data_IF_929697967405
#
_entry.id   IF_929697967405
#
_cell.length_a   1.000
_cell.length_b   1.000
_cell.length_c   1.000
_cell.angle_alpha   90.00
_cell.angle_beta   90.00
_cell.angle_gamma   90.00
#
_symmetry.space_group_name_H-M   'P 1'
#
loop_
_entity.id
_entity.type
_entity.pdbx_description
1 polymer ?
#
# COMPACT_ATOMS: atom_id res chain seq x y z
N UNK A 1 12.27 1.51 2.44
CA UNK A 1 10.89 1.93 2.97
C UNK A 1 10.76 3.30 1.62
N UNK A 2 11.97 3.88 1.33
CA UNK A 2 11.39 4.78 0.12
C UNK A 2 10.88 4.20 -1.32
N UNK A 3 11.85 3.10 -1.48
CA UNK A 3 11.98 2.28 -2.78
C UNK A 3 10.43 1.64 -2.59
N UNK A 4 9.67 0.96 -1.64
CA UNK A 4 8.20 0.66 -1.36
C UNK A 4 7.18 1.67 -1.70
N UNK A 5 7.85 2.66 -1.18
CA UNK A 5 6.75 4.04 -1.15
C UNK A 5 6.57 4.41 -2.98
N UNK A 6 7.68 4.22 -3.60
CA UNK A 6 7.88 4.87 -4.61
C UNK A 6 6.96 3.53 -5.38
N UNK A 7 7.16 2.84 -5.28
CA UNK A 7 6.30 1.18 -5.76
C UNK A 7 4.93 1.59 -5.77
N UNK A 8 4.68 1.48 -4.38
CA UNK A 8 3.45 2.17 -4.11
C UNK A 8 2.54 2.84 -4.38
N UNK A 9 3.03 4.31 -5.11
CA UNK A 9 2.70 5.46 -5.74
C UNK A 9 2.56 4.74 -7.49
N UNK A 10 3.23 4.38 -7.90
CA UNK A 10 3.34 3.78 -9.23
C UNK A 10 2.47 2.90 -9.36
N UNK A 11 1.97 2.09 -8.22
CA UNK A 11 0.87 1.27 -8.64
C UNK A 11 -0.44 2.03 -8.27
N UNK A 12 -0.79 2.72 -7.61
CA UNK A 12 -1.82 3.85 -6.96
C UNK A 12 -2.10 4.27 -8.65
N UNK A 13 -0.97 5.01 -9.25
CA UNK A 13 -1.23 5.50 -10.35
C UNK A 13 -1.88 4.45 -11.18
N UNK A 14 -1.34 3.17 -11.37
CA UNK A 14 -1.84 2.64 -12.18
C UNK A 14 -3.36 2.18 -11.88
N UNK A 15 -3.65 2.03 -10.55
CA UNK A 15 -4.99 1.82 -10.40
C UNK A 15 -6.29 2.90 -10.68
N UNK A 16 -5.86 3.88 -10.80
CA UNK A 16 -6.64 5.00 -11.18
C UNK A 16 -6.51 5.04 -12.37
N UNK A 17 -5.35 4.99 -13.10
CA UNK A 17 -5.62 4.57 -14.86
C UNK A 17 -6.31 3.66 -15.52
N UNK A 18 -6.17 2.35 -14.82
CA UNK A 18 -7.19 1.24 -15.08
C UNK A 18 -8.42 1.40 -14.78
N UNK A 19 -8.94 2.10 -13.85
CA UNK A 19 -10.34 2.26 -13.49
C UNK A 19 -10.62 3.55 -14.13
N UNK A 20 -9.78 4.25 -15.25
CA UNK A 20 -10.29 5.08 -16.14
C UNK A 20 -10.88 4.54 -16.91
N UNK A 21 -9.93 3.32 -17.99
CA UNK A 21 -9.77 2.97 -18.75
C UNK A 21 -10.39 1.90 -18.39
N UNK A 22 -10.96 1.37 -17.63
CA UNK A 22 -11.72 -0.09 -17.60
C UNK A 22 -11.00 -1.54 -17.40
N UNK A 23 -9.96 -1.28 -17.60
CA UNK A 23 -8.83 -2.25 -17.48
C UNK A 23 -7.93 -2.48 -15.97
N UNK A 24 -9.15 -3.29 -15.20
CA UNK A 24 -8.88 -3.87 -14.29
C UNK A 24 -8.13 -5.07 -14.07
N UNK A 25 -8.03 -5.99 -14.81
CA UNK A 25 -6.88 -6.67 -14.75
C UNK A 25 -5.44 -6.56 -14.66
N UNK A 26 -5.11 -5.64 -14.65
CA UNK A 26 -3.42 -4.97 -14.41
C UNK A 26 -3.39 -4.68 -13.26
N UNK A 27 -4.50 -4.13 -12.61
CA UNK A 27 -4.18 -3.99 -11.02
C UNK A 27 -3.42 -5.15 -9.88
N UNK A 28 -4.03 -6.44 -10.11
CA UNK A 28 -3.54 -6.78 -8.97
C UNK A 28 -1.79 -7.65 -9.39
N UNK A 29 -1.53 -7.02 -10.75
CA UNK A 29 -0.50 -7.48 -10.99
C UNK A 29 0.79 -6.40 -10.23
N UNK A 30 0.80 -5.21 -10.27
CA UNK A 30 0.89 -4.04 -9.67
C UNK A 30 1.11 -3.91 -8.30
N UNK A 31 0.22 -4.94 -7.90
CA UNK A 31 0.08 -4.50 -6.05
C UNK A 31 1.29 -5.71 -5.62
N UNK A 32 1.33 -7.07 -6.70
CA UNK A 32 2.35 -8.00 -6.61
C UNK A 32 3.38 -7.41 -6.26
N UNK A 33 4.10 -6.24 -6.76
CA UNK A 33 5.27 -5.89 -6.60
C UNK A 33 5.62 -5.00 -5.54
N UNK A 34 4.84 -4.35 -5.14
CA UNK A 34 4.37 -3.81 -3.86
C UNK A 34 4.44 -4.66 -2.84
N UNK A 35 4.13 -5.92 -2.85
CA UNK A 35 4.30 -6.81 -1.84
C UNK A 35 5.51 -7.37 -1.43
N UNK A 36 6.32 -7.61 -2.61
CA UNK A 36 7.80 -7.84 -2.30
C UNK A 36 8.38 -6.95 -1.81
N UNK A 37 8.38 -5.62 -2.20
CA UNK A 37 8.95 -4.67 -1.37
C UNK A 37 8.87 -4.51 0.26
N UNK A 38 7.67 -4.37 0.45
CA UNK A 38 6.94 -4.51 1.82
C UNK A 38 8.07 -5.35 2.77
N UNK A 39 7.88 -6.79 2.21
CA UNK A 39 8.76 -7.60 2.55
C UNK A 39 10.70 -7.54 3.06
N UNK A 40 11.16 -6.52 2.06
CA UNK A 40 12.34 -6.24 2.39
C UNK A 40 12.50 -4.99 3.19
N UNK A 41 11.37 -4.39 3.44
CA UNK A 41 11.30 -3.39 4.36
C UNK A 41 11.27 -3.69 5.86
N UNK A 42 10.18 -5.09 6.00
CA UNK A 42 9.63 -5.36 7.26
C UNK A 42 11.03 -5.87 7.81
N UNK A 43 11.71 -6.67 7.00
CA UNK A 43 13.56 -7.31 7.24
C UNK A 43 14.07 -6.22 7.54
N UNK A 44 14.29 -5.66 7.07
CA UNK A 44 15.30 -4.19 7.74
C UNK A 44 14.60 -3.32 9.07
N UNK A 45 13.41 -3.23 8.77
CA UNK A 45 13.04 -3.32 10.20
C UNK A 45 13.25 -4.32 11.81
N UNK A 46 13.16 -5.38 11.37
CA UNK A 46 13.17 -6.08 12.15
C UNK A 46 14.85 -5.94 12.61
N UNK A 47 15.37 -6.40 11.85
CA UNK A 47 16.96 -6.56 11.98
C UNK A 47 17.67 -5.25 12.56
N UNK A 48 16.69 -4.47 12.49
CA UNK A 48 17.72 -2.64 12.88
C UNK A 48 18.12 -2.00 11.92
N UNK A 49 18.04 -2.22 10.77
CA UNK A 49 18.97 -1.84 9.25
C UNK A 49 18.22 -0.45 8.98
N UNK A 50 16.93 -0.54 9.61
CA UNK A 50 16.85 0.62 9.39
C UNK A 50 15.50 1.08 10.14
N UNK A 51 15.48 2.34 10.45
CA UNK A 51 14.72 2.70 11.86
C UNK A 51 13.40 3.63 11.14
N UNK A 52 12.51 3.92 11.65
CA UNK A 52 11.43 4.91 11.50
C UNK A 52 11.66 6.49 10.96
N UNK A 53 11.50 7.00 10.04
CA UNK A 53 11.59 8.71 10.39
C UNK A 53 11.62 9.76 11.36
N UNK A 54 9.98 8.49 12.09
CA UNK A 54 9.09 9.65 13.21
C UNK A 54 8.41 8.61 13.86
N UNK A 55 8.57 9.42 14.94
CA UNK A 55 8.20 8.14 15.74
C UNK A 55 8.62 5.92 16.34
N UNK A 56 9.88 5.95 16.22
CA UNK A 56 10.35 5.10 15.79
C UNK A 56 10.21 4.58 17.06
N UNK A 57 9.93 4.82 18.16
CA UNK A 57 9.51 4.18 19.22
C UNK A 57 8.03 3.20 19.00
N UNK A 58 7.48 3.87 18.37
CA UNK A 58 5.72 3.27 17.84
C UNK A 58 6.23 2.07 16.43
N UNK A 59 7.42 1.25 16.78
CA UNK A 59 7.31 0.40 15.88
C UNK A 59 6.06 -0.62 15.91
N UNK A 60 5.81 -1.07 16.90
CA UNK A 60 4.49 -1.89 16.85
C UNK A 60 3.21 -1.68 16.13
N UNK A 61 3.31 0.26 16.83
CA UNK A 61 2.11 0.42 15.73
C UNK A 61 2.21 0.58 14.63
N UNK A 62 3.22 1.13 13.76
CA UNK A 62 3.57 0.96 12.35
C UNK A 62 3.31 0.16 11.87
N UNK A 63 3.77 -1.28 12.35
CA UNK A 63 3.58 -2.80 11.98
C UNK A 63 2.43 -3.19 12.07
N UNK A 64 0.98 -2.66 13.14
CA UNK A 64 -0.03 -2.79 12.96
C UNK A 64 -0.65 -2.32 12.29
N UNK A 65 -0.57 -1.12 11.64
CA UNK A 65 -1.27 -0.31 10.31
C UNK A 65 -0.58 -0.73 9.06
N UNK A 66 0.61 -1.13 8.90
CA UNK A 66 0.84 -2.16 7.24
C UNK A 66 0.39 -3.31 7.04
N UNK A 67 0.26 -4.14 8.21
CA UNK A 67 -0.57 -5.46 8.38
C UNK A 67 -2.15 -4.95 7.73
N UNK A 68 -2.68 -4.05 8.47
CA UNK A 68 -3.85 -3.60 8.05
C UNK A 68 -4.21 -3.16 6.81
N UNK A 69 -3.00 -2.05 6.44
CA UNK A 69 -2.84 -1.45 5.37
C UNK A 69 -2.85 -2.99 3.85
N UNK A 70 -1.88 -4.20 4.25
CA UNK A 70 -1.87 -4.69 3.12
C UNK A 70 -3.05 -5.52 3.12
N UNK A 71 -3.81 -6.11 4.17
CA UNK A 71 -5.10 -6.28 3.75
C UNK A 71 -6.23 -6.07 3.21
N UNK A 72 -6.29 -4.61 3.15
CA UNK A 72 -6.64 -3.52 2.19
C UNK A 72 -6.49 -3.73 0.84
N UNK A 73 -4.92 -3.76 0.32
CA UNK A 73 -4.51 -3.96 -0.68
C UNK A 73 -4.90 -5.17 -1.65
N UNK A 74 -5.12 -6.37 -0.75
CA UNK A 74 -5.66 -7.72 -1.05
C UNK A 74 -6.98 -7.83 -1.53
N UNK A 75 -8.01 -7.01 -0.68
CA UNK A 75 -9.20 -6.61 -0.59
C UNK A 75 -9.03 -6.01 -2.47
N UNK A 76 -8.70 -4.98 -2.76
CA UNK A 76 -8.10 -4.42 -3.70
C UNK A 76 -8.26 -5.58 -4.83
N UNK A 77 -6.76 -6.38 -5.33
CA UNK A 77 -6.45 -7.06 -5.75
C UNK A 77 -8.02 -8.12 -6.20
N UNK A 78 -8.23 -8.41 -5.14
CA UNK A 78 -9.49 -9.66 -5.74
C UNK A 78 -10.76 -8.96 -6.07
N UNK A 79 -11.01 -7.54 -5.69
CA UNK A 79 -12.41 -7.30 -5.97
C UNK A 79 -12.24 -6.82 -7.65
N UNK A 80 -10.47 -5.89 -7.75
CA UNK A 80 -10.36 -5.97 -9.73
C UNK A 80 -10.44 -7.19 -10.36
N UNK A 81 -10.14 -8.28 -9.51
CA UNK A 81 -10.47 -9.26 -10.35
C UNK A 81 -12.10 -9.81 -11.35
N UNK A 82 -13.00 -9.27 -10.07
CA UNK A 82 -14.11 -9.36 -10.38
C UNK A 82 -14.62 -8.46 -11.65
N UNK A 83 -13.76 -7.18 -11.89
CA UNK A 83 -14.56 -6.73 -13.01
C UNK A 83 -15.28 -5.47 -12.55
N UNK A 84 -15.10 -5.04 -11.01
CA UNK A 84 -16.64 -4.23 -10.94
C UNK A 84 -15.89 -3.27 -10.45
N UNK A 85 -16.09 -2.42 -11.51
CA UNK A 85 -15.54 -0.72 -11.40
C UNK A 85 -15.90 0.16 -10.13
N UNK A 86 -17.18 -0.15 -9.53
CA UNK A 86 -17.55 0.69 -8.85
C UNK A 86 -16.94 0.17 -7.00
N UNK A 87 -17.15 -1.19 -7.55
CA UNK A 87 -16.10 -2.06 -5.83
C UNK A 87 -15.16 -1.41 -5.86
N UNK A 88 -14.42 -1.10 -6.98
CA UNK A 88 -12.66 -0.96 -7.18
C UNK A 88 -12.60 -0.11 -6.78
N UNK A 89 -13.39 1.02 -7.49
CA UNK A 89 -13.39 2.47 -7.00
C UNK A 89 -13.48 2.81 -5.28
N UNK A 90 -14.53 2.18 -4.92
CA UNK A 90 -14.08 2.30 -3.48
C UNK A 90 -13.46 1.84 -2.47
N UNK A 91 -12.98 1.05 -3.30
CA UNK A 91 -11.74 0.01 -2.61
C UNK A 91 -10.29 0.76 -2.40
N UNK A 92 -9.84 1.53 -3.74
CA UNK A 92 -8.92 2.35 -3.79
C UNK A 92 -9.11 3.74 -2.91
N UNK A 93 -10.26 4.36 -2.40
CA UNK A 93 -10.64 4.82 -1.72
C UNK A 93 -9.91 4.67 -0.30
N UNK A 94 -10.44 3.35 -0.17
CA UNK A 94 -10.00 2.60 1.26
C UNK A 94 -8.61 2.95 1.43
N UNK A 95 -7.72 2.37 0.61
CA UNK A 95 -6.43 2.07 0.58
C UNK A 95 -5.63 3.66 0.84
N UNK A 96 -6.02 4.82 -0.23
CA UNK A 96 -5.45 6.05 0.13
C UNK A 96 -5.41 6.35 1.51
N UNK A 97 -6.85 6.60 1.95
CA UNK A 97 -7.31 6.92 3.10
C UNK A 97 -6.38 6.36 4.25
N UNK A 98 -5.73 4.98 3.87
CA UNK A 98 -4.76 4.69 5.24
C UNK A 98 -3.46 4.89 4.41
N UNK A 99 -3.44 5.28 3.75
CA UNK A 99 -2.05 5.33 2.97
C UNK A 99 -1.70 7.14 4.05
N UNK A 100 -2.77 8.17 4.19
CA UNK A 100 -2.92 9.26 4.58
C UNK A 100 -2.44 8.91 6.50
N UNK A 101 -3.56 8.66 6.91
CA UNK A 101 -3.54 7.28 8.56
C UNK A 101 -1.70 7.55 8.48
N UNK A 102 -1.15 6.52 8.35
CA UNK A 102 0.00 6.09 8.47
C UNK A 102 0.89 7.08 8.38
N UNK A 103 0.98 8.23 7.01
CA UNK A 103 2.20 9.39 6.94
C UNK A 103 1.88 10.43 8.41
N UNK A 104 0.41 10.55 8.45
CA UNK A 104 -0.05 11.41 9.79
C UNK A 104 1.08 10.90 10.84
N UNK A 105 1.21 9.95 10.80
CA UNK A 105 2.17 9.63 12.27
C UNK A 105 3.74 9.00 12.08
N UNK A 106 4.48 8.79 10.82
CA UNK A 106 5.19 8.55 10.62
C UNK A 106 6.10 8.91 9.30
N UNK A 107 5.82 9.54 8.90
CA UNK A 107 6.11 10.84 7.77
C UNK A 107 6.48 11.94 8.24
N UNK A 108 7.41 12.13 8.29
CA UNK A 108 8.25 13.48 8.48
C UNK A 108 7.31 15.02 7.93
N UNK A 109 7.45 15.66 8.51
CA UNK A 109 6.49 16.99 8.05
C UNK A 109 5.97 17.44 6.91
#
# INVERSE_FOLDING_TARGET
>A
MQNEMRLLHEAMRSCVTALAYGTLDAIPEGLHTVHRARELTENALESGSYKLPKNPEKLATFKNLDEQFHVELEKLAAVATSKDGAATGRQVGVVLSQCSGCHAQFKPG
#
